data_IF_402865711593
#
_entry.id   IF_402865711593
#
_cell.length_a   1.000
_cell.length_b   1.000
_cell.length_c   1.000
_cell.angle_alpha   90.00
_cell.angle_beta   90.00
_cell.angle_gamma   90.00
#
_symmetry.space_group_name_H-M   'P 1'
#
loop_
_entity.id
_entity.type
_entity.pdbx_description
1 polymer ?
#
# COMPACT_ATOMS: atom_id res chain seq x y z
N UNK A 1 18.96 18.01 48.87
CA UNK A 1 18.31 17.25 48.03
C UNK A 1 17.42 18.23 47.16
N UNK A 2 18.06 18.15 45.93
CA UNK A 2 17.76 19.26 44.65
C UNK A 2 17.56 18.38 43.79
N UNK A 3 16.05 18.70 42.81
CA UNK A 3 16.00 17.72 41.64
C UNK A 3 16.23 18.86 40.75
N UNK A 4 17.00 18.53 39.83
CA UNK A 4 17.14 19.06 38.52
C UNK A 4 16.13 18.66 38.13
N UNK A 5 15.26 19.54 37.05
CA UNK A 5 14.41 19.06 36.05
C UNK A 5 15.02 19.22 34.74
N UNK A 6 15.40 18.05 34.29
CA UNK A 6 16.37 18.25 32.55
C UNK A 6 15.25 18.92 31.75
N UNK A 7 15.25 19.83 30.92
CA UNK A 7 14.32 20.20 29.98
C UNK A 7 14.37 19.80 29.18
N UNK A 8 14.08 18.69 28.06
CA UNK A 8 13.69 17.96 26.75
C UNK A 8 13.42 19.22 26.22
N UNK A 9 14.27 19.67 25.70
CA UNK A 9 13.86 20.59 24.35
C UNK A 9 13.14 19.95 23.19
N UNK A 10 11.77 20.01 23.26
CA UNK A 10 11.15 19.26 21.86
C UNK A 10 11.88 20.32 20.53
N UNK A 11 12.21 19.23 19.81
CA UNK A 11 12.92 20.35 18.70
C UNK A 11 11.52 20.50 17.37
N UNK A 12 10.83 21.53 17.61
CA UNK A 12 9.65 22.05 16.47
C UNK A 12 10.67 21.52 14.96
N UNK A 13 9.79 20.07 14.14
CA UNK A 13 10.23 20.04 13.31
C UNK A 13 9.15 21.14 11.63
N UNK A 14 9.73 22.02 11.32
CA UNK A 14 8.96 23.27 10.87
C UNK A 14 8.89 22.35 9.08
N UNK A 15 7.51 21.92 9.10
CA UNK A 15 6.99 21.46 8.13
C UNK A 15 7.22 22.49 6.50
N UNK A 16 8.12 23.26 6.00
CA UNK A 16 8.36 23.99 4.71
C UNK A 16 6.83 23.50 3.83
N UNK A 17 6.08 24.47 3.59
CA UNK A 17 5.31 24.10 2.47
C UNK A 17 5.73 24.90 1.45
N UNK A 18 6.23 24.70 0.57
CA UNK A 18 6.98 25.79 -0.50
C UNK A 18 5.55 25.72 -1.63
N UNK A 19 4.45 26.97 -1.21
CA UNK A 19 3.72 27.03 -2.75
C UNK A 19 4.54 27.38 -3.32
N UNK A 20 4.58 27.08 -5.07
CA UNK A 20 4.90 27.67 -5.67
C UNK A 20 4.29 28.62 -6.47
N UNK A 21 3.77 29.77 -6.58
CA UNK A 21 2.49 30.14 -6.81
C UNK A 21 2.18 30.26 -8.57
N UNK A 22 1.74 29.22 -9.23
CA UNK A 22 1.45 29.04 -10.76
C UNK A 22 -0.07 29.93 -11.08
N UNK A 23 -0.07 30.45 -12.17
CA UNK A 23 -0.64 31.47 -12.47
C UNK A 23 -2.63 30.18 -12.45
N UNK A 24 -3.31 31.39 -12.18
CA UNK A 24 -4.91 30.74 -11.88
C UNK A 24 -5.61 30.73 -13.79
N UNK A 25 -5.39 29.02 -14.06
CA UNK A 25 -6.07 28.73 -15.20
C UNK A 25 -6.23 27.02 -14.85
N UNK A 26 -6.18 26.68 -13.77
CA UNK A 26 -6.96 25.40 -13.43
C UNK A 26 -7.54 25.55 -12.03
N UNK A 27 -9.11 25.79 -12.10
CA UNK A 27 -9.99 24.78 -11.15
C UNK A 27 -9.37 23.28 -10.75
N UNK A 28 -8.54 22.89 -11.25
CA UNK A 28 -7.47 21.38 -10.55
C UNK A 28 -8.28 21.90 -8.54
N UNK A 29 -9.29 20.96 -8.67
CA UNK A 29 -9.27 20.59 -7.27
C UNK A 29 -7.84 20.49 -6.49
N UNK A 30 -7.83 21.76 -5.52
CA UNK A 30 -6.52 21.76 -4.78
C UNK A 30 -6.31 20.45 -4.28
N UNK A 31 -5.26 19.93 -4.82
CA UNK A 31 -4.47 18.84 -4.28
C UNK A 31 -3.43 19.30 -3.33
N UNK A 32 -3.62 18.24 -2.52
CA UNK A 32 -2.51 18.41 -1.24
C UNK A 32 -1.51 17.11 -0.75
N UNK A 33 -0.57 16.89 -1.43
CA UNK A 33 -0.04 15.73 -1.21
C UNK A 33 1.16 15.89 0.36
N UNK A 34 0.74 15.30 1.30
CA UNK A 34 1.28 15.29 2.71
C UNK A 34 2.71 14.14 2.72
N UNK A 35 3.70 14.23 2.73
CA UNK A 35 4.83 13.29 2.88
C UNK A 35 4.80 12.34 4.47
N UNK A 36 4.62 11.35 4.33
CA UNK A 36 4.41 10.57 5.71
C UNK A 36 6.10 9.43 5.76
N UNK A 37 6.61 9.55 5.22
CA UNK A 37 7.86 8.66 5.34
C UNK A 37 8.12 9.18 6.67
N UNK A 38 8.44 10.03 7.65
CA UNK A 38 9.29 9.86 8.61
C UNK A 38 8.02 9.81 9.71
N UNK A 39 6.47 9.90 9.56
CA UNK A 39 5.80 9.66 10.27
C UNK A 39 5.60 8.07 10.08
N UNK A 40 4.69 7.38 11.36
CA UNK A 40 4.11 6.53 11.77
C UNK A 40 2.78 6.58 11.44
N UNK A 41 2.89 6.06 9.75
CA UNK A 41 1.98 5.64 8.79
C UNK A 41 2.34 4.35 7.93
N UNK A 42 0.92 3.51 8.58
CA UNK A 42 1.02 2.38 7.94
C UNK A 42 0.23 1.76 7.53
N UNK A 43 0.15 0.64 6.38
CA UNK A 43 -0.92 0.09 5.65
C UNK A 43 -0.43 -1.38 6.01
N UNK A 44 -1.49 -2.31 6.49
CA UNK A 44 -1.39 -3.37 6.49
C UNK A 44 -2.20 -4.53 5.57
N UNK A 45 -1.41 -5.31 4.65
CA UNK A 45 -2.44 -5.94 4.13
C UNK A 45 -2.62 -7.72 4.62
N UNK A 46 -3.24 -7.91 5.19
CA UNK A 46 -3.69 -8.73 5.61
C UNK A 46 -4.37 -9.83 4.64
N UNK A 47 -4.05 -11.04 3.98
CA UNK A 47 -4.77 -11.76 3.20
C UNK A 47 -5.96 -12.50 3.96
N UNK A 48 -7.36 -12.88 3.60
CA UNK A 48 -7.69 -13.18 4.16
C UNK A 48 -7.36 -15.54 4.16
N UNK A 49 -8.57 -15.83 5.28
CA UNK A 49 -8.12 -17.37 5.11
C UNK A 49 -8.05 -18.22 3.45
N UNK A 50 -9.33 -18.01 3.31
CA UNK A 50 -9.66 -18.44 1.58
C UNK A 50 -8.68 -18.00 0.41
N UNK A 51 -8.26 -16.19 0.86
CA UNK A 51 -6.64 -16.43 -0.43
C UNK A 51 -6.04 -16.99 0.11
N UNK A 52 -5.29 -17.48 1.30
CA UNK A 52 -3.88 -17.97 1.51
C UNK A 52 -4.27 -19.98 1.34
N UNK A 53 -5.26 -20.40 1.61
CA UNK A 53 -5.57 -21.56 1.06
C UNK A 53 -5.45 -21.76 -0.54
N UNK A 54 -5.99 -20.86 -1.25
CA UNK A 54 -6.07 -20.61 -2.73
C UNK A 54 -4.39 -20.49 -3.11
N UNK A 55 -3.67 -19.72 -2.39
CA UNK A 55 -2.22 -19.33 -2.76
C UNK A 55 -1.73 -21.05 -2.64
N UNK A 56 -1.81 -21.88 -1.32
CA UNK A 56 -0.97 -22.96 -1.24
C UNK A 56 -1.60 -23.77 -2.16
N UNK A 57 -3.21 -23.99 -2.60
CA UNK A 57 -3.78 -24.93 -3.35
C UNK A 57 -2.83 -24.84 -4.77
N UNK A 58 -2.33 -23.70 -4.70
CA UNK A 58 -1.51 -23.88 -6.33
C UNK A 58 0.28 -23.36 -6.25
N UNK A 59 1.10 -23.74 -4.84
CA UNK A 59 1.80 -22.97 -4.54
C UNK A 59 2.32 -21.90 -4.35
N UNK A 60 2.15 -21.05 -4.78
CA UNK A 60 1.78 -19.62 -4.38
C UNK A 60 2.31 -19.00 -3.04
N UNK A 61 3.91 -18.62 -3.12
CA UNK A 61 4.21 -17.82 -1.86
C UNK A 61 4.17 -16.77 -2.15
N UNK A 62 4.46 -15.72 -0.58
CA UNK A 62 4.22 -14.13 -0.79
C UNK A 62 5.54 -13.86 -0.43
N UNK A 63 6.62 -12.72 -0.43
CA UNK A 63 6.98 -12.18 -0.21
C UNK A 63 7.60 -10.96 -0.21
N UNK A 64 7.66 -10.16 1.32
CA UNK A 64 7.75 -8.59 1.21
C UNK A 64 9.11 -8.12 0.90
N UNK A 65 9.40 -7.57 0.17
CA UNK A 65 10.14 -6.51 -0.67
C UNK A 65 10.61 -5.23 0.12
N UNK A 66 11.40 -4.50 -0.62
CA UNK A 66 11.84 -3.12 -0.49
C UNK A 66 11.51 -2.64 0.96
N UNK A 67 10.23 -1.64 1.36
CA UNK A 67 10.23 -1.19 2.54
C UNK A 67 8.66 -2.20 3.25
N UNK A 68 8.43 -2.64 2.46
CA UNK A 68 7.46 -3.93 3.07
C UNK A 68 8.19 -4.50 4.22
N UNK A 69 7.28 -5.16 4.94
CA UNK A 69 7.44 -6.31 5.86
C UNK A 69 6.51 -6.94 6.54
N UNK A 70 6.65 -8.53 6.60
CA UNK A 70 6.23 -9.18 7.59
C UNK A 70 5.44 -8.83 8.64
N UNK A 71 4.01 -9.43 9.09
CA UNK A 71 3.42 -8.87 10.51
C UNK A 71 4.21 -9.68 10.99
N UNK A 72 5.01 -9.81 12.44
CA UNK A 72 5.18 -11.04 12.80
C UNK A 72 4.12 -11.39 13.83
N UNK A 73 4.24 -12.95 14.10
CA UNK A 73 2.91 -13.49 14.38
C UNK A 73 1.40 -13.38 13.77
N UNK A 74 1.77 -12.77 12.44
CA UNK A 74 0.27 -12.95 11.61
C UNK A 74 0.46 -13.25 10.34
N UNK A 75 0.35 -15.44 10.28
CA UNK A 75 0.87 -15.42 8.38
C UNK A 75 0.17 -14.24 7.58
N UNK A 76 0.44 -14.27 6.50
CA UNK A 76 -0.37 -13.14 5.56
C UNK A 76 -0.80 -11.81 5.19
N UNK A 77 -0.01 -11.51 6.78
CA UNK A 77 0.08 -9.95 6.63
C UNK A 77 1.03 -9.85 7.08
N UNK A 78 1.13 -8.29 5.96
CA UNK A 78 2.41 -7.59 5.21
C UNK A 78 2.02 -5.92 5.74
N UNK A 79 3.04 -5.28 6.45
CA UNK A 79 3.20 -4.23 6.65
C UNK A 79 3.75 -2.98 5.53
N UNK A 80 2.83 -2.36 4.73
CA UNK A 80 3.21 -1.54 3.98
C UNK A 80 3.62 0.10 4.36
N UNK A 81 4.60 0.23 4.64
CA UNK A 81 5.29 1.90 5.65
C UNK A 81 3.97 3.04 4.26
N UNK A 82 3.09 3.68 4.26
CA UNK A 82 2.51 4.89 3.99
C UNK A 82 3.96 6.02 4.29
N UNK A 83 3.98 6.32 2.93
CA UNK A 83 5.08 7.44 2.36
C UNK A 83 4.43 8.61 2.05
N UNK A 84 3.42 8.69 1.85
CA UNK A 84 2.43 9.88 1.48
C UNK A 84 0.96 9.91 1.50
N UNK A 85 0.18 10.75 1.49
CA UNK A 85 -1.32 10.88 1.59
C UNK A 85 -1.47 12.12 1.03
N UNK A 86 -2.79 11.84 0.10
CA UNK A 86 -2.84 13.23 -1.15
C UNK A 86 -4.71 13.39 -0.26
N UNK A 87 -4.68 14.50 -0.29
CA UNK A 87 -5.82 15.35 -0.27
C UNK A 87 -6.55 15.98 -1.17
N UNK A 88 -7.85 16.46 -1.66
CA UNK A 88 -8.35 17.12 -2.86
C UNK A 88 -9.68 17.92 -1.95
N UNK A 89 -9.55 19.21 -1.67
CA UNK A 89 -10.28 19.91 -0.76
C UNK A 89 -10.94 19.12 0.67
N UNK A 90 -9.74 19.12 1.13
CA UNK A 90 -9.91 19.11 2.72
C UNK A 90 -10.20 17.29 2.68
N UNK A 91 -10.57 16.63 1.61
CA UNK A 91 -10.83 14.86 1.71
C UNK A 91 -9.86 14.09 1.63
N UNK A 92 -9.43 12.85 2.21
CA UNK A 92 -8.35 11.96 1.49
C UNK A 92 -9.00 11.56 0.40
N UNK A 93 -7.73 11.81 -0.85
CA UNK A 93 -8.48 11.53 -2.09
C UNK A 93 -7.87 9.98 -2.30
N UNK A 94 -6.40 9.48 -1.47
CA UNK A 94 -5.49 8.87 -1.85
C UNK A 94 -4.51 8.84 -1.17
N UNK A 95 -3.47 7.68 -1.21
CA UNK A 95 -2.35 7.29 -0.03
C UNK A 95 -1.09 6.23 -1.52
N UNK A 96 -0.06 6.52 -0.59
CA UNK A 96 0.66 5.61 -1.19
C UNK A 96 1.86 5.27 -0.43
N UNK A 97 2.49 3.68 -0.58
CA UNK A 97 3.65 3.23 0.48
C UNK A 97 4.57 2.77 -0.96
N UNK A 98 4.98 3.82 -1.34
CA UNK A 98 5.81 4.18 -2.26
C UNK A 98 7.07 3.30 -2.04
N UNK A 99 7.78 2.13 -2.82
CA UNK A 99 8.77 1.60 -2.42
C UNK A 99 8.67 0.34 -1.49
N UNK A 100 7.39 -0.20 -1.17
CA UNK A 100 7.00 -1.01 -0.41
C UNK A 100 6.47 -2.09 -1.74
N UNK A 101 7.32 -3.70 -1.49
CA UNK A 101 6.71 -4.54 -2.53
C UNK A 101 6.19 -5.47 -1.93
N UNK A 102 5.91 -6.18 -2.77
CA UNK A 102 5.06 -7.64 -2.23
C UNK A 102 5.54 -8.22 -4.19
N UNK A 103 6.50 -9.75 -3.92
CA UNK A 103 6.28 -10.43 -4.24
C UNK A 103 6.04 -11.76 -4.49
N UNK A 104 5.16 -12.30 -5.02
CA UNK A 104 4.12 -13.22 -5.29
C UNK A 104 5.15 -14.80 -6.09
N UNK A 105 5.45 -15.59 -5.78
CA UNK A 105 6.41 -16.66 -6.50
C UNK A 105 5.78 -18.06 -6.04
N UNK A 106 5.95 -18.85 -7.80
CA UNK A 106 5.23 -20.13 -8.09
C UNK A 106 6.36 -20.91 -8.55
N UNK A 107 6.37 -21.96 -8.36
CA UNK A 107 7.27 -23.02 -9.10
C UNK A 107 6.06 -23.85 -9.92
N UNK A 108 5.98 -23.64 -11.38
CA UNK A 108 4.92 -24.27 -12.51
C UNK A 108 5.31 -25.93 -12.41
N UNK A 109 4.58 -26.72 -11.81
CA UNK A 109 4.29 -28.01 -11.80
C UNK A 109 5.00 -28.65 -13.07
N UNK A 110 4.33 -28.66 -13.79
CA UNK A 110 3.83 -29.08 -15.24
C UNK A 110 5.67 -28.69 -15.92
N UNK A 111 6.22 -27.30 -15.94
CA UNK A 111 7.47 -26.46 -16.06
C UNK A 111 8.70 -26.75 -15.51
N UNK A 112 8.57 -26.93 -14.58
CA UNK A 112 9.30 -27.17 -12.72
C UNK A 112 9.96 -25.19 -12.89
N UNK A 113 8.99 -24.45 -13.91
CA UNK A 113 9.86 -23.65 -14.00
C UNK A 113 9.75 -22.36 -12.47
N UNK A 114 10.50 -21.31 -12.26
CA UNK A 114 9.95 -20.39 -11.37
C UNK A 114 9.53 -18.97 -12.17
N UNK A 115 8.14 -18.58 -11.40
CA UNK A 115 6.92 -17.90 -11.57
C UNK A 115 6.88 -16.64 -10.85
N UNK A 116 7.04 -15.50 -11.63
CA UNK A 116 7.05 -14.59 -10.20
C UNK A 116 6.09 -13.46 -10.98
N UNK A 117 5.02 -12.58 -9.91
CA UNK A 117 4.58 -11.59 -10.11
C UNK A 117 4.67 -10.44 -8.62
N UNK A 118 5.18 -9.65 -9.25
CA UNK A 118 5.95 -8.21 -8.65
C UNK A 118 4.92 -6.53 -8.16
N UNK A 119 4.50 -6.94 -7.52
CA UNK A 119 3.97 -5.80 -7.24
C UNK A 119 4.20 -4.88 -6.29
N UNK A 120 4.41 -3.93 -6.48
CA UNK A 120 5.47 -2.53 -6.11
C UNK A 120 4.68 -0.96 -5.72
N UNK A 121 5.30 -0.12 -5.26
CA UNK A 121 4.72 1.06 -4.79
C UNK A 121 3.47 1.52 -5.12
N UNK A 122 2.54 0.95 -4.59
CA UNK A 122 1.31 0.81 -4.07
C UNK A 122 0.99 2.35 -3.35
N UNK A 123 -0.54 2.02 -4.57
CA UNK A 123 -1.29 3.49 -4.05
C UNK A 123 -2.80 3.09 -4.13
N UNK A 124 -3.45 3.82 -3.16
CA UNK A 124 -4.95 3.50 -2.39
C UNK A 124 -5.40 5.08 -3.79
N UNK A 125 -6.69 4.94 -4.57
CA UNK A 125 -7.39 5.53 -5.06
C UNK A 125 -8.70 5.64 -4.53
N UNK A 126 -9.23 6.65 -3.36
CA UNK A 126 -10.57 6.71 -2.63
C UNK A 126 -11.56 7.68 -3.91
N UNK A 127 -11.44 7.60 -4.92
CA UNK A 127 -12.32 8.06 -5.90
C UNK A 127 -12.83 6.79 -6.75
N UNK A 128 -11.81 6.43 -7.19
CA UNK A 128 -11.71 4.73 -7.89
C UNK A 128 -12.37 4.15 -7.56
N UNK A 129 -12.60 4.15 -6.48
CA UNK A 129 -12.51 2.83 -5.03
C UNK A 129 -11.27 1.85 -6.15
N UNK A 130 -9.75 1.88 -5.82
CA UNK A 130 -9.30 0.83 -6.15
C UNK A 130 -7.97 1.36 -5.53
N UNK A 131 -6.81 -0.11 -5.26
CA UNK A 131 -6.03 -0.50 -4.83
C UNK A 131 -4.88 -0.66 -6.23
N UNK A 132 -3.66 0.47 -6.34
CA UNK A 132 -2.86 0.43 -7.86
C UNK A 132 -1.80 -0.05 -7.30
N UNK A 133 -1.01 -0.28 -8.16
CA UNK A 133 0.35 -0.97 -7.78
C UNK A 133 1.25 -0.74 -8.84
N UNK A 134 2.07 -0.70 -8.92
CA UNK A 134 3.22 -0.74 -10.73
C UNK A 134 3.35 -2.42 -10.21
N UNK A 135 3.22 -3.40 -11.58
CA UNK A 135 3.09 -4.64 -11.77
C UNK A 135 4.04 -5.04 -12.91
N UNK A 136 4.77 -5.98 -12.51
CA UNK A 136 5.89 -6.45 -13.60
C UNK A 136 5.79 -7.99 -13.17
N UNK A 137 5.94 -8.80 -14.43
CA UNK A 137 5.55 -10.32 -14.58
C UNK A 137 7.36 -10.17 -14.61
N UNK A 138 7.72 -11.84 -14.59
CA UNK A 138 8.85 -12.23 -15.06
C UNK A 138 8.59 -12.16 -16.68
N UNK A 139 9.81 -11.56 -16.74
CA UNK A 139 10.79 -11.46 -18.30
C UNK A 139 9.87 -10.76 -18.75
N UNK A 140 8.99 -9.62 -18.43
CA UNK A 140 8.39 -8.45 -19.26
C UNK A 140 8.18 -7.17 -18.52
N UNK A 141 8.53 -5.98 -19.15
CA UNK A 141 8.44 -4.49 -18.70
C UNK A 141 7.62 -4.38 -17.20
N UNK A 142 7.83 -3.51 -16.62
CA UNK A 142 7.04 -3.19 -15.41
C UNK A 142 6.10 -2.12 -15.68
N UNK A 143 4.62 -2.79 -15.69
CA UNK A 143 3.28 -1.56 -16.20
C UNK A 143 2.90 -0.95 -14.78
N UNK A 144 2.90 0.22 -14.71
CA UNK A 144 2.66 0.70 -14.13
C UNK A 144 1.45 1.75 -13.75
N UNK A 145 1.25 1.61 -12.02
CA UNK A 145 -0.41 2.05 -11.63
C UNK A 145 -1.81 1.06 -12.18
N UNK A 146 -0.90 -0.42 -12.62
CA UNK A 146 -2.39 -1.59 -12.65
C UNK A 146 -3.09 -1.40 -11.46
N UNK A 147 -4.52 -1.70 -11.50
CA UNK A 147 -5.07 -1.27 -10.45
C UNK A 147 -5.09 -3.27 -10.67
N UNK A 148 -5.40 -3.35 -9.21
CA UNK A 148 -4.84 -4.82 -8.18
C UNK A 148 -6.18 -5.34 -7.97
N UNK A 149 -6.83 -4.37 -7.20
CA UNK A 149 -8.24 -4.66 -5.61
C UNK A 149 -9.24 -3.96 -6.11
N UNK A 150 -10.44 -4.01 -6.55
CA UNK A 150 -11.80 -3.14 -5.78
C UNK A 150 -11.77 -3.51 -4.45
N UNK A 151 -12.13 -2.58 -3.55
CA UNK A 151 -12.45 -2.40 -2.61
C UNK A 151 -13.89 -1.89 -1.91
N UNK A 152 -14.08 -1.86 -0.81
CA UNK A 152 -15.40 -1.34 0.01
C UNK A 152 -14.63 -0.83 1.47
N UNK A 153 -15.08 0.13 1.71
CA UNK A 153 -14.58 0.97 2.45
C UNK A 153 -15.51 0.87 3.57
N UNK A 154 -15.07 0.15 4.95
CA UNK A 154 -15.59 -0.56 6.09
C UNK A 154 -16.14 0.58 6.94
N UNK A 155 -14.50 1.41 7.18
CA UNK A 155 -14.80 2.52 8.23
C UNK A 155 -14.31 3.58 7.35
N UNK A 156 -15.18 4.98 7.42
CA UNK A 156 -14.85 6.07 6.31
C UNK A 156 -13.58 6.70 7.22
N UNK A 157 -12.48 7.38 6.62
CA UNK A 157 -11.68 8.15 7.17
C UNK A 157 -11.65 9.67 7.82
N UNK A 158 -12.52 9.84 9.25
CA UNK A 158 -12.60 10.73 10.08
C UNK A 158 -10.82 11.30 9.81
N UNK A 159 -10.84 12.45 9.61
CA UNK A 159 -9.80 13.09 9.86
C UNK A 159 -9.95 14.24 10.73
N UNK A 160 -9.39 13.71 11.95
CA UNK A 160 -9.66 14.82 13.31
C UNK A 160 -8.69 15.80 12.97
N UNK A 161 -8.63 16.63 12.31
CA UNK A 161 -7.80 18.30 12.49
C UNK A 161 -7.90 18.56 13.52
N UNK A 162 -6.05 18.51 14.52
CA UNK A 162 -6.59 19.60 15.40
C UNK A 162 -5.42 20.40 15.44
N UNK A 163 -5.26 21.57 15.14
CA UNK A 163 -4.02 22.43 15.04
C UNK A 163 -3.52 22.33 16.57
N UNK A 164 -2.05 22.52 16.87
CA UNK A 164 -0.75 22.24 15.42
C UNK A 164 -0.15 21.68 14.73
N UNK A 165 -0.91 20.61 14.17
CA UNK A 165 -0.67 19.28 13.39
C UNK A 165 -0.99 17.77 14.09
N UNK A 166 -2.50 17.12 14.78
CA UNK A 166 -2.37 15.90 14.78
C UNK A 166 -3.36 15.56 13.81
N UNK A 167 -2.78 14.94 12.54
CA UNK A 167 -3.33 13.85 11.71
C UNK A 167 -3.27 12.62 12.26
N UNK A 168 -4.69 12.10 13.12
CA UNK A 168 -4.48 10.63 13.36
C UNK A 168 -5.75 9.99 12.60
N UNK A 169 -5.70 8.93 11.35
CA UNK A 169 -6.27 8.53 10.60
C UNK A 169 -5.99 6.97 10.88
N UNK A 170 -7.25 6.15 11.27
CA UNK A 170 -7.49 4.89 11.32
C UNK A 170 -8.81 4.79 9.97
N UNK A 171 -8.46 3.35 8.92
CA UNK A 171 -9.03 3.11 8.17
C UNK A 171 -9.28 2.17 8.08
N UNK A 172 -10.49 0.92 7.47
CA UNK A 172 -10.17 -0.24 7.35
C UNK A 172 -10.79 -0.47 5.88
N UNK A 173 -10.22 -0.84 4.86
CA UNK A 173 -10.84 -1.56 3.88
C UNK A 173 -10.82 -2.89 3.66
N UNK A 174 -11.81 -3.62 3.10
CA UNK A 174 -12.32 -4.66 3.50
C UNK A 174 -13.12 -5.05 2.30
N UNK A 175 -13.49 -6.13 1.60
CA UNK A 175 -13.88 -7.21 0.42
C UNK A 175 -12.78 -6.63 -0.59
N UNK A 176 -11.68 -6.84 -0.97
CA UNK A 176 -10.75 -6.83 -1.86
C UNK A 176 -10.90 -8.06 -2.76
N UNK A 177 -11.29 -7.18 -4.00
CA UNK A 177 -11.94 -8.59 -5.02
C UNK A 177 -10.74 -7.97 -6.10
N UNK A 178 -10.06 -8.90 -6.92
CA UNK A 178 -9.17 -8.69 -8.02
C UNK A 178 -9.82 -8.03 -8.90
N UNK A 179 -9.12 -6.91 -9.30
CA UNK A 179 -9.81 -6.22 -10.91
C UNK A 179 -9.41 -7.55 -12.11
N UNK A 180 -9.99 -7.00 -13.35
CA UNK A 180 -9.97 -7.89 -14.32
C UNK A 180 -8.83 -8.06 -14.71
N UNK A 181 -7.54 -6.80 -14.87
CA UNK A 181 -6.83 -6.57 -15.27
C UNK A 181 -5.82 -7.69 -14.65
N UNK A 182 -6.14 -7.24 -13.38
CA UNK A 182 -5.19 -8.19 -11.95
C UNK A 182 -5.48 -9.60 -11.76
N UNK A 183 -6.46 -10.20 -12.25
CA UNK A 183 -6.94 -11.70 -12.80
C UNK A 183 -5.52 -12.26 -14.21
N UNK A 184 -5.76 -11.28 -14.64
CA UNK A 184 -5.41 -11.50 -15.91
C UNK A 184 -3.49 -11.28 -15.79
N UNK A 185 -3.24 -10.59 -15.26
CA UNK A 185 -2.12 -10.01 -14.36
C UNK A 185 -1.41 -11.07 -13.81
N UNK A 186 -1.99 -11.99 -12.86
CA UNK A 186 -2.04 -13.29 -12.16
C UNK A 186 -1.85 -14.64 -12.99
N UNK A 187 -3.04 -14.70 -13.42
CA UNK A 187 -2.89 -16.07 -14.60
C UNK A 187 -2.31 -16.06 -15.36
N UNK A 188 -1.55 -15.12 -16.23
CA UNK A 188 -0.31 -15.19 -16.94
C UNK A 188 0.77 -15.14 -16.15
N UNK A 189 1.16 -14.69 -15.42
CA UNK A 189 2.21 -14.25 -14.87
C UNK A 189 2.85 -15.03 -13.63
N UNK A 190 1.98 -15.94 -12.86
CA UNK A 190 2.28 -16.90 -11.96
C UNK A 190 1.69 -18.47 -13.43
N UNK A 191 1.71 -18.62 -14.17
CA UNK A 191 0.88 -19.55 -15.44
C UNK A 191 -0.02 -20.61 -14.50
N UNK A 192 -1.12 -19.93 -13.89
CA UNK A 192 -2.27 -20.64 -12.87
C UNK A 192 -3.04 -21.77 -14.04
N UNK A 193 -2.99 -22.37 -13.19
CA UNK A 193 -4.03 -23.40 -14.01
C UNK A 193 -5.35 -23.09 -14.09
N UNK A 194 -5.93 -23.33 -15.32
CA UNK A 194 -7.41 -22.78 -15.74
C UNK A 194 -8.81 -23.37 -14.35
N UNK A 195 -8.12 -24.32 -13.78
CA UNK A 195 -9.15 -24.45 -12.81
C UNK A 195 -9.59 -22.87 -11.61
N UNK A 196 -8.36 -22.33 -11.91
CA UNK A 196 -8.27 -21.34 -10.68
C UNK A 196 -9.48 -20.00 -11.32
N UNK A 197 -10.22 -19.81 -12.15
CA UNK A 197 -10.36 -18.89 -13.02
C UNK A 197 -11.55 -18.56 -11.74
N UNK A 198 -12.54 -19.48 -11.77
CA UNK A 198 -13.73 -19.57 -10.52
C UNK A 198 -13.19 -18.89 -9.22
N UNK A 199 -11.90 -18.97 -8.83
CA UNK A 199 -11.86 -19.02 -7.30
C UNK A 199 -11.26 -17.55 -7.50
N UNK A 200 -10.28 -16.98 -8.49
CA UNK A 200 -10.51 -15.86 -8.92
C UNK A 200 -11.38 -14.71 -8.99
N UNK A 201 -12.38 -15.15 -9.22
CA UNK A 201 -13.60 -14.08 -9.27
C UNK A 201 -14.77 -14.23 -8.18
N UNK A 202 -14.60 -15.11 -7.05
CA UNK A 202 -15.26 -15.22 -6.21
C UNK A 202 -14.53 -14.60 -4.53
N UNK A 203 -13.37 -15.13 -4.90
CA UNK A 203 -12.23 -14.65 -3.23
C UNK A 203 -12.03 -13.14 -2.92
N UNK A 204 -12.89 -13.02 -1.52
CA UNK A 204 -12.21 -11.61 -1.41
C UNK A 204 -10.64 -12.02 -0.39
N UNK A 205 -9.75 -11.06 -0.75
CA UNK A 205 -8.58 -10.81 -0.63
C UNK A 205 -8.08 -10.56 0.53
N UNK A 206 -9.25 -10.46 1.33
CA UNK A 206 -9.24 -9.61 2.69
C UNK A 206 -9.14 -8.05 3.16
N UNK A 207 -7.99 -7.80 3.78
CA UNK A 207 -8.39 -6.23 4.27
C UNK A 207 -7.18 -5.49 4.36
N UNK A 208 -6.81 -4.09 4.04
CA UNK A 208 -5.92 -3.13 4.09
C UNK A 208 -6.62 -2.27 5.28
N UNK A 209 -5.96 -2.77 5.96
CA UNK A 209 -6.07 -1.47 7.60
C UNK A 209 -4.78 -0.42 7.51
N UNK A 210 -4.87 0.91 7.56
CA UNK A 210 -4.48 2.08 7.60
C UNK A 210 -4.69 2.70 9.07
N UNK A 211 -3.34 2.57 9.54
CA UNK A 211 -3.03 3.92 10.50
C UNK A 211 -1.75 4.75 10.44
N UNK A 212 -2.21 6.01 10.73
CA UNK A 212 -1.76 7.20 10.36
C UNK A 212 -1.69 7.98 11.93
N UNK A 213 -0.85 8.08 12.28
CA UNK A 213 -0.01 8.80 13.65
C UNK A 213 0.88 10.15 13.60
N UNK A 214 0.56 10.88 14.33
CA UNK A 214 1.87 11.90 14.56
C UNK A 214 2.40 11.76 15.57
N UNK A 215 3.32 10.79 15.25
CA UNK A 215 4.70 9.80 16.09
C UNK A 215 5.66 9.92 14.85
N UNK A 216 6.48 10.15 15.33
CA UNK A 216 8.04 9.89 14.20
C UNK A 216 8.06 8.26 14.11
N UNK A 217 8.54 8.19 13.15
CA UNK A 217 9.14 6.82 12.90
C UNK A 217 10.72 6.71 14.25
N UNK A 218 11.50 5.74 14.55
CA UNK A 218 12.48 5.63 14.85
C UNK A 218 13.72 5.76 13.74
N UNK A 219 13.28 5.42 12.28
CA UNK A 219 14.34 5.56 11.09
C UNK A 219 12.99 6.28 10.00
N UNK A 220 12.96 7.19 9.43
CA UNK A 220 12.52 7.46 8.04
C UNK A 220 13.03 6.12 7.17
N UNK A 221 11.20 6.09 6.53
CA UNK A 221 11.49 5.12 5.38
C UNK A 221 12.06 6.05 3.64
N UNK A 222 12.38 4.95 2.72
CA UNK A 222 12.75 5.24 1.82
C UNK A 222 11.28 5.91 0.93
N UNK A 223 11.37 7.37 0.57
CA UNK A 223 10.34 7.66 -0.39
C UNK A 223 10.70 7.29 -1.96
N UNK A 224 11.79 6.70 -2.54
CA UNK A 224 12.70 6.44 -3.66
C UNK A 224 11.31 5.22 -4.28
N UNK A 225 10.70 5.27 -5.37
CA UNK A 225 9.64 4.02 -6.24
C UNK A 225 11.62 2.64 -6.01
N UNK A 226 11.15 1.96 -6.28
CA UNK A 226 10.98 0.54 -6.04
C UNK A 226 11.25 0.34 -7.78
N UNK A 227 12.50 -0.25 -8.11
CA UNK A 227 12.58 -0.67 -9.66
C UNK A 227 13.03 -2.04 -9.84
N UNK A 228 12.13 -2.98 -10.30
CA UNK A 228 12.46 -4.52 -10.31
C UNK A 228 14.00 -4.37 -10.88
N UNK A 229 14.46 -4.85 -11.06
CA UNK A 229 16.21 -5.70 -11.36
C UNK A 229 15.52 -6.24 -12.45
N UNK A 230 15.94 -6.25 -13.81
CA UNK A 230 15.72 -6.91 -14.91
C UNK A 230 16.56 -8.25 -15.55
#
# INVERSE_FOLDING_TARGET
>A
MTKTFACHAIRAFALGAAIVAAPMAAQAALSLTIPTNALQANAVQAFSQDALDSFELVGITVKPLGNATAMPNVPGAYNLPVTSISLQLVKIAGGASTGSVLEFNRVNEDTGQPKRVTLANFRIDFIANKVLADATQSGKPTVNKTPIFDFHEQTPLTLKYRFPLSITAKQVLDKLFLTPESKKLFKDGLELPEIVDEVLNVVDFGTITIDVAVKLRSKPVSNRPYVVAH
#
